data_IF_896255197187
#
_entry.id   IF_896255197187
#
_cell.length_a   1.000
_cell.length_b   1.000
_cell.length_c   1.000
_cell.angle_alpha   90.00
_cell.angle_beta   90.00
_cell.angle_gamma   90.00
#
_symmetry.space_group_name_H-M   'P 1'
#
loop_
_entity.id
_entity.type
_entity.pdbx_description
1 polymer ?
#
# COMPACT_ATOMS: atom_id res chain seq x y z
N UNK A 1 -31.71 -30.05 -42.23
CA UNK A 1 -31.28 -28.27 -42.77
C UNK A 1 -31.32 -28.00 -41.73
N UNK A 2 -30.01 -27.20 -41.27
CA UNK A 2 -29.99 -26.58 -39.89
C UNK A 2 -30.19 -24.81 -40.34
N UNK A 3 -30.94 -24.52 -40.26
CA UNK A 3 -31.74 -22.78 -39.88
C UNK A 3 -30.15 -21.96 -40.05
N UNK A 4 -30.42 -20.98 -40.78
CA UNK A 4 -29.06 -20.06 -41.37
C UNK A 4 -28.62 -19.13 -40.25
N UNK A 5 -29.32 -19.82 -39.47
CA UNK A 5 -28.83 -18.24 -38.35
C UNK A 5 -27.88 -18.86 -37.08
N UNK A 6 -27.75 -20.58 -37.09
CA UNK A 6 -26.66 -20.94 -36.36
C UNK A 6 -25.17 -21.22 -37.05
N UNK A 7 -25.17 -21.19 -38.25
CA UNK A 7 -23.99 -21.05 -38.75
C UNK A 7 -23.22 -19.14 -38.70
N UNK A 8 -24.13 -18.67 -38.53
CA UNK A 8 -23.64 -17.10 -38.66
C UNK A 8 -23.18 -16.89 -36.97
N UNK A 9 -23.29 -17.64 -35.83
CA UNK A 9 -23.09 -17.81 -34.70
C UNK A 9 -21.79 -18.06 -34.85
N UNK A 10 -21.19 -19.12 -35.43
CA UNK A 10 -19.78 -19.84 -34.91
C UNK A 10 -18.77 -18.96 -35.88
N UNK A 11 -18.88 -17.96 -36.72
CA UNK A 11 -18.11 -16.97 -37.39
C UNK A 11 -17.96 -15.35 -36.76
N UNK A 12 -18.91 -16.02 -35.45
CA UNK A 12 -18.61 -13.92 -34.92
C UNK A 12 -18.84 -13.05 -36.08
N UNK A 13 -20.11 -12.91 -36.61
CA UNK A 13 -20.54 -11.94 -37.80
C UNK A 13 -21.30 -11.41 -36.89
N UNK A 14 -21.71 -10.03 -36.59
CA UNK A 14 -22.42 -9.41 -36.38
C UNK A 14 -23.41 -8.43 -37.37
N UNK A 15 -24.59 -8.67 -37.79
CA UNK A 15 -25.60 -8.00 -38.24
C UNK A 15 -25.68 -6.66 -37.86
N UNK A 16 -25.54 -5.60 -38.62
CA UNK A 16 -25.17 -4.00 -37.97
C UNK A 16 -27.48 -4.04 -38.30
N UNK A 17 -28.09 -3.28 -37.78
CA UNK A 17 -29.28 -2.94 -37.79
C UNK A 17 -29.49 -1.49 -38.81
N UNK A 18 -29.62 -1.74 -39.76
CA UNK A 18 -29.49 -0.72 -41.12
C UNK A 18 -28.93 -0.83 -42.49
N UNK A 19 -28.07 -1.42 -42.33
CA UNK A 19 -27.38 -1.89 -43.73
C UNK A 19 -26.70 -3.54 -44.44
N UNK A 20 -27.54 -4.04 -43.65
CA UNK A 20 -27.57 -6.36 -43.28
C UNK A 20 -26.25 -6.20 -44.39
N UNK A 21 -24.91 -5.65 -43.81
CA UNK A 21 -23.55 -6.26 -44.56
C UNK A 21 -22.91 -6.21 -43.12
N UNK A 22 -22.54 -7.80 -43.27
CA UNK A 22 -22.00 -8.15 -42.56
C UNK A 22 -20.30 -7.87 -41.84
N UNK A 23 -19.84 -7.81 -40.58
CA UNK A 23 -19.06 -7.04 -40.44
C UNK A 23 -18.34 -8.35 -39.03
N UNK A 24 -17.22 -8.72 -38.92
CA UNK A 24 -16.47 -9.51 -38.28
C UNK A 24 -16.65 -8.73 -36.95
N UNK A 25 -17.04 -9.09 -36.00
CA UNK A 25 -17.73 -8.81 -33.88
C UNK A 25 -15.89 -8.26 -33.59
N UNK A 26 -15.09 -8.61 -33.92
CA UNK A 26 -13.46 -7.79 -33.48
C UNK A 26 -13.87 -6.78 -34.07
N UNK A 27 -13.46 -6.00 -35.56
CA UNK A 27 -13.28 -4.87 -35.76
C UNK A 27 -14.56 -4.15 -35.19
N UNK A 28 -15.65 -4.40 -35.09
CA UNK A 28 -16.39 -3.51 -34.44
C UNK A 28 -16.38 -3.07 -32.89
N UNK A 29 -15.44 -4.11 -32.11
CA UNK A 29 -14.58 -3.68 -30.47
C UNK A 29 -13.88 -2.59 -30.70
N UNK A 30 -13.36 -2.89 -31.91
CA UNK A 30 -11.69 -1.66 -31.77
C UNK A 30 -12.30 -0.04 -32.15
N UNK A 31 -13.17 -0.30 -32.62
CA UNK A 31 -14.03 1.32 -33.50
C UNK A 31 -14.83 2.05 -32.33
N UNK A 32 -15.63 1.56 -31.65
CA UNK A 32 -15.85 2.05 -30.35
C UNK A 32 -15.65 3.10 -29.13
N UNK A 33 -14.58 1.96 -29.17
CA UNK A 33 -13.21 2.07 -27.53
C UNK A 33 -12.34 3.54 -28.42
N UNK A 34 -12.10 3.41 -29.56
CA UNK A 34 -11.16 5.01 -29.85
C UNK A 34 -11.85 6.00 -30.06
N UNK A 35 -13.55 5.99 -30.19
CA UNK A 35 -14.20 7.30 -30.61
C UNK A 35 -14.69 7.81 -29.24
N UNK A 36 -15.01 6.83 -28.27
CA UNK A 36 -15.57 7.43 -27.01
C UNK A 36 -14.76 8.28 -25.89
N UNK A 37 -13.10 8.09 -26.29
CA UNK A 37 -12.14 8.57 -25.34
C UNK A 37 -11.89 9.97 -25.79
N UNK A 38 -12.23 10.07 -27.18
CA UNK A 38 -11.58 12.09 -27.77
C UNK A 38 -12.67 12.85 -27.79
N UNK A 39 -13.47 12.90 -26.91
CA UNK A 39 -14.47 13.88 -26.50
C UNK A 39 -14.26 14.89 -25.35
N UNK A 40 -13.29 14.82 -24.54
CA UNK A 40 -13.45 15.29 -22.98
C UNK A 40 -12.73 16.87 -23.24
N UNK A 41 -13.80 18.10 -22.71
CA UNK A 41 -13.28 19.35 -23.40
C UNK A 41 -11.97 19.40 -22.74
N UNK A 42 -11.14 20.23 -23.53
CA UNK A 42 -9.27 20.09 -23.60
C UNK A 42 -8.81 21.03 -22.79
N UNK A 43 -9.60 21.74 -21.86
CA UNK A 43 -9.00 22.67 -21.03
C UNK A 43 -9.12 22.30 -19.33
N UNK A 44 -7.92 21.59 -20.28
CA UNK A 44 -7.54 20.84 -18.18
C UNK A 44 -6.02 22.22 -17.66
N UNK A 45 -6.33 22.74 -16.71
CA UNK A 45 -5.42 23.93 -16.57
C UNK A 45 -4.56 22.80 -15.48
N UNK A 46 -4.44 21.59 -14.97
CA UNK A 46 -3.62 20.50 -14.80
C UNK A 46 -3.18 19.71 -15.42
N UNK A 47 -3.23 19.44 -16.98
CA UNK A 47 -2.62 18.76 -17.96
C UNK A 47 -1.27 19.11 -17.55
N UNK A 48 0.01 20.19 -17.05
CA UNK A 48 0.89 20.00 -16.86
C UNK A 48 1.48 18.96 -16.16
N UNK A 49 0.64 18.74 -14.96
CA UNK A 49 0.94 17.55 -13.60
C UNK A 49 0.89 16.39 -14.12
N UNK A 50 0.47 15.87 -15.34
CA UNK A 50 0.17 14.76 -16.32
C UNK A 50 1.36 14.39 -17.17
N UNK A 51 2.03 15.31 -17.57
CA UNK A 51 3.09 14.93 -17.91
C UNK A 51 4.36 14.57 -17.09
N UNK A 52 5.39 13.83 -17.47
CA UNK A 52 6.29 13.10 -16.48
C UNK A 52 6.98 14.49 -15.70
N UNK A 53 7.65 15.33 -16.36
CA UNK A 53 8.49 16.40 -15.97
C UNK A 53 7.27 17.54 -14.87
N UNK A 54 6.13 17.81 -15.26
CA UNK A 54 5.52 18.66 -14.69
C UNK A 54 5.05 17.39 -13.13
N UNK A 55 4.78 16.10 -13.17
CA UNK A 55 4.44 15.77 -12.32
C UNK A 55 5.87 15.46 -11.21
N UNK A 56 7.09 15.29 -11.76
CA UNK A 56 8.44 15.24 -10.84
C UNK A 56 8.67 16.60 -10.82
N UNK A 57 8.65 17.59 -11.26
CA UNK A 57 8.81 19.04 -10.46
C UNK A 57 7.93 19.44 -9.45
N UNK A 58 6.77 19.11 -9.62
CA UNK A 58 5.52 19.69 -8.52
C UNK A 58 6.12 18.32 -7.34
N UNK A 59 6.26 17.68 -7.20
CA UNK A 59 6.61 16.32 -6.36
C UNK A 59 7.82 16.85 -5.67
N UNK A 60 8.35 17.26 -6.28
CA UNK A 60 10.37 17.52 -5.54
C UNK A 60 9.90 18.70 -5.18
N UNK A 61 9.28 19.96 -5.70
CA UNK A 61 9.37 21.47 -5.32
C UNK A 61 8.07 21.05 -3.54
N UNK A 62 7.30 19.77 -3.49
CA UNK A 62 6.57 19.74 -2.42
C UNK A 62 6.98 19.45 -1.43
N UNK A 63 7.79 17.96 -1.32
CA UNK A 63 8.84 17.43 -0.69
C UNK A 63 9.81 18.24 -0.21
N UNK A 64 10.10 19.55 -0.81
CA UNK A 64 11.34 20.62 -0.99
C UNK A 64 10.74 21.48 0.29
N UNK A 65 9.55 21.92 -0.37
CA UNK A 65 8.46 22.66 0.85
C UNK A 65 8.33 21.66 2.63
N UNK A 66 8.38 20.96 2.28
CA UNK A 66 8.20 19.89 3.25
C UNK A 66 9.19 19.64 4.16
N UNK A 67 9.90 19.64 3.93
CA UNK A 67 11.51 19.52 4.43
C UNK A 67 11.96 21.06 4.95
N UNK A 68 11.55 21.64 4.53
CA UNK A 68 12.08 23.59 4.93
C UNK A 68 11.47 23.41 5.66
N UNK A 69 10.10 23.25 6.14
CA UNK A 69 9.94 23.58 7.60
C UNK A 69 10.19 23.15 8.86
N UNK A 70 11.00 24.35 9.81
CA UNK A 70 11.53 24.60 10.43
C UNK A 70 11.03 23.42 11.80
N UNK A 71 11.23 23.05 12.66
CA UNK A 71 11.17 22.10 14.02
C UNK A 71 10.10 23.30 14.41
N UNK A 72 9.19 22.73 14.86
CA UNK A 72 8.19 23.43 16.06
C UNK A 72 9.03 24.28 17.15
N UNK A 73 8.20 25.85 16.79
CA UNK A 73 9.67 26.68 17.95
C UNK A 73 10.92 27.60 17.75
N UNK A 74 11.10 26.82 16.15
CA UNK A 74 12.42 27.65 15.61
C UNK A 74 12.22 28.44 14.67
N UNK A 75 12.99 29.66 13.87
CA UNK A 75 12.30 30.42 13.21
C UNK A 75 13.33 29.68 12.16
N UNK A 76 12.57 30.13 10.79
CA UNK A 76 13.18 29.35 9.02
C UNK A 76 14.59 30.23 9.05
N UNK A 77 15.15 29.21 8.55
CA UNK A 77 16.65 28.96 8.44
C UNK A 77 17.08 27.84 8.19
N UNK A 78 18.52 28.50 6.99
CA UNK A 78 19.16 27.22 5.98
C UNK A 78 19.58 26.01 7.10
N UNK A 79 20.12 26.60 8.51
CA UNK A 79 20.83 25.68 9.00
C UNK A 79 19.53 24.84 10.01
N UNK A 80 18.12 24.82 9.84
CA UNK A 80 16.83 24.35 10.25
C UNK A 80 16.30 23.70 9.27
N UNK A 81 16.39 24.02 8.03
CA UNK A 81 16.14 23.27 7.21
C UNK A 81 16.30 22.13 7.07
N UNK A 82 15.31 21.23 6.92
CA UNK A 82 15.91 19.60 6.32
C UNK A 82 15.40 18.49 7.92
N UNK A 83 15.71 19.92 9.06
CA UNK A 83 15.36 18.90 10.20
C UNK A 83 13.75 18.30 10.74
N UNK A 84 13.07 19.04 10.11
CA UNK A 84 11.60 17.95 10.10
C UNK A 84 11.39 16.96 9.24
N UNK A 85 12.65 16.52 8.25
CA UNK A 85 12.67 15.15 7.55
C UNK A 85 13.10 14.30 8.58
N UNK A 86 14.01 14.85 9.25
CA UNK A 86 14.40 13.75 10.28
C UNK A 86 13.87 13.80 11.59
N UNK A 87 12.97 14.26 11.84
CA UNK A 87 11.23 13.89 13.25
C UNK A 87 10.81 12.76 12.54
N UNK A 88 10.83 12.95 11.20
CA UNK A 88 9.59 12.31 10.54
C UNK A 88 9.99 10.62 10.31
N UNK A 89 10.89 10.36 10.39
CA UNK A 89 11.63 9.10 9.87
C UNK A 89 11.25 8.00 11.06
N UNK A 90 11.10 8.35 12.16
CA UNK A 90 10.75 7.51 12.62
C UNK A 90 9.17 7.30 12.54
N UNK A 91 8.62 8.08 12.25
CA UNK A 91 6.90 7.57 11.59
C UNK A 91 6.77 6.70 10.53
N UNK A 92 7.61 7.11 9.51
CA UNK A 92 7.94 6.57 8.26
C UNK A 92 8.36 5.07 8.72
N UNK A 93 9.02 4.94 9.54
CA UNK A 93 9.65 3.26 9.81
C UNK A 93 8.34 2.70 10.51
N UNK A 94 7.86 3.60 11.37
CA UNK A 94 7.11 2.99 12.29
C UNK A 94 4.75 2.50 11.38
N UNK A 95 5.08 3.14 10.77
CA UNK A 95 4.04 2.68 9.48
C UNK A 95 4.07 1.87 8.08
N UNK A 96 5.75 1.76 8.08
CA UNK A 96 5.82 0.49 6.99
C UNK A 96 5.96 -0.59 7.72
N UNK A 97 6.30 -1.00 9.43
CA UNK A 97 6.46 -2.02 9.84
C UNK A 97 4.94 -2.51 10.55
N UNK A 98 4.11 -1.78 10.72
CA UNK A 98 2.46 -2.15 10.27
C UNK A 98 2.39 -2.80 9.33
N UNK A 99 2.95 -2.11 8.01
CA UNK A 99 2.23 -2.33 6.90
C UNK A 99 2.83 -4.07 6.22
N UNK A 100 4.23 -4.22 7.16
CA UNK A 100 4.83 -5.04 6.93
C UNK A 100 4.33 -6.37 7.49
N UNK A 101 3.97 -6.16 8.93
CA UNK A 101 2.65 -7.23 9.79
C UNK A 101 1.64 -7.25 8.85
N UNK A 102 0.36 -6.32 8.86
CA UNK A 102 -0.30 -6.42 8.01
C UNK A 102 -0.12 -7.09 6.97
N UNK A 103 0.82 -7.51 6.24
CA UNK A 103 1.50 -7.86 4.45
C UNK A 103 1.14 -9.72 4.98
N UNK A 104 2.11 -9.69 5.96
CA UNK A 104 2.54 -11.02 6.14
C UNK A 104 1.32 -11.89 7.36
N UNK A 105 0.22 -11.00 7.76
CA UNK A 105 -0.96 -11.88 8.38
C UNK A 105 -1.54 -12.21 6.87
N UNK A 106 -1.85 -11.36 5.68
CA UNK A 106 -2.72 -11.86 4.28
C UNK A 106 -1.89 -12.88 3.80
N UNK A 107 -0.54 -13.26 4.01
CA UNK A 107 0.45 -13.94 3.16
C UNK A 107 0.14 -14.99 4.09
N UNK A 108 0.28 -15.06 5.62
CA UNK A 108 -0.21 -16.56 6.31
C UNK A 108 -1.63 -17.09 6.00
N UNK A 109 -2.49 -16.23 5.56
CA UNK A 109 -3.53 -17.02 5.39
C UNK A 109 -3.96 -16.98 4.58
N UNK A 110 -3.42 -16.35 2.66
CA UNK A 110 -3.45 -17.27 1.88
C UNK A 110 -2.61 -18.70 1.92
N UNK A 111 -1.61 -18.41 2.44
CA UNK A 111 -0.92 -19.74 2.32
C UNK A 111 -1.64 -20.94 3.16
N UNK A 112 -2.33 -20.62 4.35
CA UNK A 112 -3.40 -21.62 4.61
C UNK A 112 -4.12 -22.05 3.54
N UNK A 113 -5.33 -20.51 2.69
CA UNK A 113 -6.31 -21.14 2.32
C UNK A 113 -5.73 -22.05 1.09
N UNK A 114 -4.34 -22.30 0.48
CA UNK A 114 -3.74 -22.76 -0.68
C UNK A 114 -3.17 -24.19 -0.25
N UNK A 115 -3.17 -24.09 1.19
CA UNK A 115 -2.80 -25.33 1.67
C UNK A 115 -1.06 -25.96 1.40
N UNK A 116 -0.30 -24.60 1.34
CA UNK A 116 0.99 -24.44 0.96
C UNK A 116 1.62 -24.19 2.67
N UNK A 117 3.07 -24.71 2.37
CA UNK A 117 3.58 -24.85 3.79
C UNK A 117 4.12 -23.15 4.35
N UNK A 118 3.96 -23.09 5.49
CA UNK A 118 3.36 -22.06 5.95
C UNK A 118 4.95 -21.05 6.93
N UNK A 119 5.57 -22.14 7.06
CA UNK A 119 7.18 -21.79 7.34
C UNK A 119 8.24 -21.14 6.75
N UNK A 120 8.11 -21.20 5.86
CA UNK A 120 9.04 -20.01 4.62
C UNK A 120 8.24 -18.60 4.93
N UNK A 121 7.27 -18.00 5.29
CA UNK A 121 6.76 -16.83 5.29
C UNK A 121 6.21 -16.40 6.86
N UNK A 122 6.54 -18.02 8.03
CA UNK A 122 6.31 -17.27 9.35
C UNK A 122 8.08 -17.19 9.74
N UNK A 123 8.54 -17.30 9.15
CA UNK A 123 9.90 -17.08 10.03
C UNK A 123 10.02 -15.42 9.46
N UNK A 124 10.16 -15.01 8.31
CA UNK A 124 10.48 -13.77 8.17
C UNK A 124 9.43 -12.66 9.08
N UNK A 125 8.09 -13.30 9.43
CA UNK A 125 7.02 -12.65 9.72
C UNK A 125 7.61 -12.02 11.26
N UNK A 126 7.73 -13.53 11.93
CA UNK A 126 8.17 -13.50 13.68
C UNK A 126 9.58 -12.56 13.70
N UNK A 127 10.48 -12.61 12.36
CA UNK A 127 11.70 -11.42 12.57
C UNK A 127 11.28 -9.96 12.70
N UNK A 128 10.74 -9.76 11.90
CA UNK A 128 9.66 -8.79 11.79
C UNK A 128 8.84 -7.96 12.49
N UNK A 129 8.42 -9.21 13.30
CA UNK A 129 7.58 -8.68 14.41
C UNK A 129 8.50 -8.51 15.86
N UNK A 130 9.63 -8.88 16.01
CA UNK A 130 10.24 -9.13 16.91
C UNK A 130 11.49 -8.16 17.79
N UNK A 131 12.23 -8.06 16.46
CA UNK A 131 13.54 -7.26 15.69
C UNK A 131 12.76 -5.61 15.88
N UNK A 132 11.78 -5.14 15.15
CA UNK A 132 11.25 -3.72 15.46
C UNK A 132 10.80 -3.28 16.30
N UNK A 133 10.14 -4.47 17.14
CA UNK A 133 9.29 -4.13 18.65
C UNK A 133 10.29 -3.56 19.52
N UNK A 134 11.28 -4.62 19.40
CA UNK A 134 12.55 -4.98 20.78
C UNK A 134 13.32 -3.44 20.60
N UNK A 135 13.37 -2.82 19.29
CA UNK A 135 14.63 -1.61 18.85
C UNK A 135 13.59 -0.46 19.31
N UNK A 136 12.34 -0.20 19.04
CA UNK A 136 11.44 0.84 19.25
C UNK A 136 11.39 1.02 20.73
N UNK A 137 11.32 -0.40 21.35
CA UNK A 137 11.05 -0.19 22.93
C UNK A 137 11.99 0.31 23.25
N UNK A 138 13.23 -0.39 23.44
CA UNK A 138 14.64 0.63 23.39
C UNK A 138 14.89 1.75 23.29
N UNK A 139 14.93 1.83 22.30
CA UNK A 139 14.89 3.65 21.92
C UNK A 139 13.75 4.55 22.23
N UNK A 140 12.60 4.11 22.95
CA UNK A 140 11.15 5.19 23.48
C UNK A 140 11.60 5.15 24.40
N UNK A 141 12.45 4.26 25.43
CA UNK A 141 12.08 3.94 27.31
C UNK A 141 13.53 4.07 27.40
N UNK A 142 14.67 3.69 27.24
CA UNK A 142 15.64 3.32 27.54
C UNK A 142 16.77 3.91 27.03
N UNK A 143 17.37 3.91 25.55
CA UNK A 143 18.50 5.01 25.10
C UNK A 143 19.61 4.36 25.82
N UNK A 144 20.38 5.26 25.23
CA UNK A 144 22.52 4.81 25.87
C UNK A 144 22.48 6.20 26.34
N UNK A 145 23.93 6.09 26.67
CA UNK A 145 24.45 7.65 26.79
C UNK A 145 24.70 8.55 25.73
N UNK A 146 25.09 8.17 24.49
CA UNK A 146 25.11 8.84 22.92
C UNK A 146 23.79 8.77 22.47
N UNK A 147 22.81 8.84 22.61
CA UNK A 147 21.53 8.49 22.17
C UNK A 147 20.52 8.26 23.27
N UNK A 148 20.36 9.64 23.90
CA UNK A 148 18.87 9.50 25.57
C UNK A 148 17.96 8.52 24.61
N UNK A 149 17.08 7.92 25.52
CA UNK A 149 15.71 8.01 25.42
C UNK A 149 14.45 8.70 24.48
N UNK A 150 13.60 8.39 24.30
CA UNK A 150 12.60 9.88 23.34
C UNK A 150 12.18 10.63 24.66
N UNK A 151 12.23 9.37 25.94
CA UNK A 151 11.06 10.23 26.54
C UNK A 151 12.34 11.05 27.85
N UNK A 152 13.58 10.44 28.00
CA UNK A 152 14.25 11.56 28.39
C UNK A 152 14.87 13.07 27.72
N UNK A 153 14.59 12.78 26.23
CA UNK A 153 14.61 13.85 25.40
C UNK A 153 13.25 14.83 25.27
N UNK A 154 12.24 14.74 26.07
CA UNK A 154 10.81 14.48 25.78
C UNK A 154 10.24 15.40 24.38
N UNK A 155 10.88 14.31 23.72
CA UNK A 155 10.50 13.93 22.15
C UNK A 155 8.62 13.12 22.09
N UNK A 156 7.97 14.22 23.06
CA UNK A 156 6.73 13.44 23.32
C UNK A 156 5.89 13.00 21.65
N UNK A 157 5.66 13.48 20.62
CA UNK A 157 5.82 12.74 19.78
C UNK A 157 6.06 11.96 18.89
N UNK A 158 7.38 11.45 19.41
CA UNK A 158 8.15 10.23 18.77
C UNK A 158 7.79 9.18 20.08
N UNK A 159 7.62 9.72 21.13
CA UNK A 159 7.11 8.59 21.93
C UNK A 159 5.52 8.36 21.78
N UNK A 160 4.16 9.16 21.47
CA UNK A 160 3.24 8.64 21.93
C UNK A 160 3.19 7.97 20.14
N UNK A 161 3.52 8.02 19.28
CA UNK A 161 3.82 7.51 18.04
C UNK A 161 4.09 5.74 18.21
N UNK A 162 5.35 6.46 18.96
CA UNK A 162 5.83 4.35 19.33
C UNK A 162 5.55 3.60 19.96
N UNK A 163 4.41 3.96 21.10
CA UNK A 163 3.11 3.63 22.28
C UNK A 163 2.47 3.69 21.13
N UNK A 164 1.86 3.99 20.21
CA UNK A 164 0.74 3.62 19.22
C UNK A 164 1.55 2.20 18.21
N UNK A 165 2.22 2.54 18.05
CA UNK A 165 2.60 1.45 16.91
C UNK A 165 3.05 0.34 17.43
N UNK A 166 3.44 0.10 18.83
CA UNK A 166 3.85 -0.97 19.80
C UNK A 166 2.18 -1.48 19.99
N UNK A 167 1.32 -0.41 20.17
CA UNK A 167 -0.12 -1.11 21.06
C UNK A 167 -0.98 -1.92 19.49
N UNK A 168 -0.85 -1.18 18.46
CA UNK A 168 -1.03 -2.13 16.94
C UNK A 168 -0.30 -3.49 16.98
N UNK A 169 0.89 -3.08 16.73
CA UNK A 169 1.93 -4.54 17.07
C UNK A 169 1.64 -6.04 18.11
N UNK A 170 1.33 -5.15 18.89
CA UNK A 170 0.55 -6.33 20.12
C UNK A 170 -0.58 -6.77 19.77
N UNK A 171 -1.58 -5.86 19.20
CA UNK A 171 -2.98 -6.16 18.68
C UNK A 171 -2.76 -7.14 17.40
N UNK A 172 -2.28 -7.18 16.30
CA UNK A 172 -1.80 -7.64 15.31
C UNK A 172 -1.47 -8.41 15.92
N UNK A 173 0.03 -9.09 16.69
CA UNK A 173 0.84 -10.44 17.06
C UNK A 173 -0.89 -11.42 17.81
N UNK A 174 -1.23 -10.93 18.80
CA UNK A 174 -3.06 -11.18 19.23
C UNK A 174 -3.81 -12.08 17.81
N UNK A 175 -4.13 -10.98 17.20
CA UNK A 175 -5.23 -11.26 15.82
C UNK A 175 -4.56 -12.65 15.09
N UNK A 176 -3.07 -12.42 14.59
CA UNK A 176 -2.48 -13.33 13.85
C UNK A 176 -2.51 -15.10 15.19
N UNK A 177 -2.15 -14.63 16.12
CA UNK A 177 -1.95 -16.00 17.01
C UNK A 177 -3.47 -16.82 17.29
N UNK A 178 -4.66 -15.83 17.24
CA UNK A 178 -5.94 -16.44 17.48
C UNK A 178 -6.06 -16.71 15.78
N UNK A 179 -5.78 -16.36 14.83
CA UNK A 179 -6.11 -17.13 13.84
C UNK A 179 -5.68 -18.68 13.36
N UNK A 180 -4.15 -18.81 13.83
CA UNK A 180 -3.31 -19.97 14.05
C UNK A 180 -4.30 -21.06 14.76
N UNK A 181 -4.10 -20.56 16.28
CA UNK A 181 -5.07 -21.50 17.09
C UNK A 181 -6.49 -21.73 16.75
N UNK A 182 -7.57 -20.73 16.38
CA UNK A 182 -8.66 -21.11 15.76
C UNK A 182 -8.59 -22.27 14.41
N UNK A 183 -7.53 -22.03 13.86
CA UNK A 183 -7.48 -22.28 12.65
C UNK A 183 -7.10 -24.34 12.89
N UNK A 184 -7.04 -24.25 13.87
CA UNK A 184 -6.70 -26.33 14.28
C UNK A 184 -7.97 -26.94 14.47
N UNK A 185 -9.20 -26.00 15.07
CA UNK A 185 -9.94 -26.83 15.64
C UNK A 185 -10.97 -27.43 14.39
N UNK A 186 -11.21 -26.66 12.96
CA UNK A 186 -11.63 -26.86 12.17
C UNK A 186 -11.02 -27.78 11.22
N UNK A 187 -9.94 -28.98 11.59
CA UNK A 187 -9.19 -29.41 10.90
C UNK A 187 -9.07 -31.01 12.13
N UNK A 188 -8.93 -30.53 12.97
CA UNK A 188 -9.53 -32.02 13.92
C UNK A 188 -10.81 -32.13 13.76
N UNK A 189 -11.61 -32.08 13.11
CA UNK A 189 -13.33 -32.04 13.41
C UNK A 189 -13.82 -32.63 11.97
N UNK A 190 -12.72 -33.14 11.31
CA UNK A 190 -12.69 -33.53 9.49
C UNK A 190 -13.16 -34.75 9.39
N UNK A 191 -14.13 -36.17 8.91
CA UNK A 191 -14.26 -37.34 9.23
C UNK A 191 -13.11 -38.12 8.93
#
# INVERSE_FOLDING_TARGET
SLSPALSQREKGLIVCPGCAREHPAHEVYHHDRDASWRAAPVWNPFKWLATVHGATTAAVVSASMLAAIPPSGQAWSLANAGRGAMVLWPLFGAVNQLLAGFAFIVILAWLRLTRRPLWFAAAPAVIMLIVPAAALSWQAFIGNNENPSWVASEDWLLVVVACATLALEAWLVAEALARVVRGRSVIASGP
#
